data_IF_591349725569
#
_entry.id   IF_591349725569
#
_cell.length_a   1.000
_cell.length_b   1.000
_cell.length_c   1.000
_cell.angle_alpha   90.00
_cell.angle_beta   90.00
_cell.angle_gamma   90.00
#
_symmetry.space_group_name_H-M   'P 1'
#
loop_
_entity.id
_entity.type
_entity.pdbx_description
1 polymer ?
#
# COMPACT_ATOMS: atom_id res chain seq x y z
N UNK A 1 42.07 8.98 -6.82
CA UNK A 1 42.79 7.94 -6.33
C UNK A 1 44.34 7.36 -7.04
N UNK A 2 44.29 8.34 -8.18
CA UNK A 2 45.57 7.73 -8.34
C UNK A 2 46.55 8.70 -8.76
N UNK A 3 45.97 10.11 -8.06
CA UNK A 3 47.05 10.79 -7.91
C UNK A 3 47.94 11.05 -6.36
N UNK A 4 47.01 10.48 -5.66
CA UNK A 4 47.50 10.56 -4.36
C UNK A 4 47.38 9.57 -3.67
N UNK A 5 49.01 8.31 -3.28
CA UNK A 5 48.67 7.38 -3.09
C UNK A 5 48.47 7.28 -1.50
N UNK A 6 47.68 7.77 -0.84
CA UNK A 6 47.02 7.67 0.66
C UNK A 6 45.71 6.94 0.68
N UNK A 7 45.75 5.80 1.98
CA UNK A 7 44.29 5.07 2.08
C UNK A 7 43.26 5.46 1.69
N UNK A 8 43.62 6.92 2.77
CA UNK A 8 42.27 7.86 2.90
C UNK A 8 41.69 8.54 1.78
N UNK A 9 42.36 8.46 0.54
CA UNK A 9 41.73 8.88 -0.73
C UNK A 9 41.16 8.03 -1.82
N UNK A 10 41.70 6.64 -1.46
CA UNK A 10 41.08 5.51 -1.90
C UNK A 10 39.42 5.40 -1.01
N UNK A 11 39.86 5.27 0.16
CA UNK A 11 38.21 5.61 0.83
C UNK A 11 37.25 6.50 0.73
N UNK A 12 38.17 7.75 0.50
CA UNK A 12 37.16 9.08 0.08
C UNK A 12 36.61 8.59 -1.20
N UNK A 13 37.05 7.98 -2.37
CA UNK A 13 36.51 7.94 -3.62
C UNK A 13 35.76 6.73 -3.33
N UNK A 14 35.60 5.68 -2.67
CA UNK A 14 34.75 4.81 -2.49
C UNK A 14 33.41 5.07 -1.98
N UNK A 15 33.50 6.17 -1.17
CA UNK A 15 32.11 6.86 -0.37
C UNK A 15 31.64 7.81 -1.40
N UNK A 16 32.52 8.62 -2.28
CA UNK A 16 32.24 9.15 -3.45
C UNK A 16 31.20 8.48 -4.28
N UNK A 17 31.74 7.67 -5.09
CA UNK A 17 31.12 6.24 -5.98
C UNK A 17 29.89 5.56 -5.57
N UNK A 18 30.01 4.97 -4.47
CA UNK A 18 29.26 4.68 -3.23
C UNK A 18 27.78 5.80 -3.37
N UNK A 19 28.01 7.41 -3.20
CA UNK A 19 26.82 8.37 -2.93
C UNK A 19 26.35 8.58 -4.10
N UNK A 20 27.54 8.42 -5.22
CA UNK A 20 26.58 8.78 -6.60
C UNK A 20 25.56 7.96 -7.20
N UNK A 21 25.89 6.31 -6.71
CA UNK A 21 25.05 5.77 -7.28
C UNK A 21 24.07 5.15 -6.24
N UNK A 22 23.32 5.74 -5.33
CA UNK A 22 22.81 6.19 -4.51
C UNK A 22 21.80 7.49 -4.48
N UNK A 23 22.13 8.38 -4.74
CA UNK A 23 21.67 9.31 -5.32
C UNK A 23 20.98 9.81 -6.92
N UNK A 24 22.13 8.70 -7.74
CA UNK A 24 21.63 8.86 -9.76
C UNK A 24 20.71 7.22 -9.11
N UNK A 25 20.64 6.48 -8.07
CA UNK A 25 19.65 5.23 -8.50
C UNK A 25 19.86 4.80 -9.66
N UNK A 26 21.13 4.41 -10.33
CA UNK A 26 21.06 4.26 -11.60
C UNK A 26 21.39 2.72 -11.65
N UNK A 27 21.47 1.92 -9.99
CA UNK A 27 21.27 0.33 -10.14
C UNK A 27 20.76 0.61 -8.68
N UNK A 28 20.35 -0.58 -8.65
CA UNK A 28 18.94 -0.65 -7.51
C UNK A 28 19.91 -0.69 -6.02
N UNK A 29 19.31 -0.27 -5.08
CA UNK A 29 19.85 0.08 -3.63
C UNK A 29 20.89 -0.86 -3.17
N UNK A 30 20.22 -1.92 -3.70
CA UNK A 30 21.00 -3.33 -2.61
C UNK A 30 22.36 -3.96 -3.65
N UNK A 31 22.74 -3.43 -4.97
CA UNK A 31 23.79 -3.50 -5.40
C UNK A 31 24.26 -2.19 -5.32
N UNK A 32 24.21 -1.25 -5.14
CA UNK A 32 24.82 0.19 -4.70
C UNK A 32 25.32 -0.29 -3.37
N UNK A 33 24.44 -0.80 -2.43
CA UNK A 33 25.21 -1.08 -1.15
C UNK A 33 26.21 -2.07 -0.87
N UNK A 34 26.42 -2.83 -2.14
CA UNK A 34 27.59 -3.62 -2.15
C UNK A 34 28.53 -2.99 -2.77
N UNK A 35 29.13 -2.09 -3.86
CA UNK A 35 29.95 -1.27 -3.70
C UNK A 35 30.93 -1.24 -2.56
N UNK A 36 30.48 -0.86 -1.86
CA UNK A 36 32.22 -0.53 -0.48
C UNK A 36 32.16 -2.62 -0.49
N UNK A 37 31.62 -3.05 -0.53
CA UNK A 37 32.09 -4.53 -0.06
C UNK A 37 32.87 -5.19 -1.10
N UNK A 38 33.02 -4.87 -2.29
CA UNK A 38 33.69 -5.28 -3.41
C UNK A 38 35.32 -4.28 -3.35
N UNK A 39 34.93 -2.94 -3.33
CA UNK A 39 36.21 -1.63 -3.90
C UNK A 39 37.07 -1.63 -2.24
N UNK A 40 36.31 -1.98 -1.36
CA UNK A 40 37.39 -1.87 -0.30
C UNK A 40 38.45 -2.84 0.03
N UNK A 41 38.00 -4.05 -0.08
CA UNK A 41 39.48 -5.09 -0.64
C UNK A 41 40.14 -4.96 -1.73
N UNK A 42 39.50 -4.16 -2.96
CA UNK A 42 40.29 -4.04 -4.23
C UNK A 42 41.43 -2.77 -3.82
N UNK A 43 40.85 -1.98 -3.42
CA UNK A 43 41.53 -0.77 -3.09
C UNK A 43 42.97 -0.83 -2.02
N UNK A 44 42.56 -2.25 -1.16
CA UNK A 44 43.50 -2.47 -0.36
C UNK A 44 42.83 -1.35 1.41
N UNK A 45 41.68 -0.89 1.05
CA UNK A 45 41.39 0.13 2.60
C UNK A 45 41.16 -0.87 3.49
N UNK A 46 40.38 -2.29 3.86
CA UNK A 46 39.87 -3.11 4.47
C UNK A 46 40.11 -4.64 3.73
N UNK A 47 40.25 -5.33 5.22
CA UNK A 47 40.09 -7.09 4.48
C UNK A 47 38.83 -7.43 4.05
N UNK A 48 38.82 -8.36 3.51
CA UNK A 48 37.65 -8.84 2.80
C UNK A 48 37.08 -9.39 4.06
N UNK A 49 37.53 -9.80 4.91
CA UNK A 49 36.93 -10.48 6.06
C UNK A 49 36.12 -9.48 6.99
N UNK A 50 36.98 -8.52 7.02
CA UNK A 50 36.47 -7.59 8.03
C UNK A 50 35.28 -6.62 7.48
N UNK A 51 35.20 -6.69 6.15
CA UNK A 51 34.45 -5.72 5.29
C UNK A 51 33.40 -6.86 5.64
N UNK A 52 32.85 -8.43 4.73
CA UNK A 52 31.96 -8.97 5.35
C UNK A 52 31.59 -9.58 6.53
N UNK A 53 31.97 -9.29 7.48
CA UNK A 53 31.27 -9.19 9.22
C UNK A 53 30.58 -7.71 9.30
N UNK A 54 31.23 -6.78 8.51
CA UNK A 54 30.43 -5.40 8.89
C UNK A 54 28.75 -5.84 8.33
N UNK A 55 28.32 -7.00 7.39
CA UNK A 55 27.02 -7.06 6.49
C UNK A 55 26.22 -7.79 7.67
N UNK A 56 27.13 -8.55 7.74
CA UNK A 56 26.66 -9.82 8.79
C UNK A 56 26.20 -9.76 9.87
N UNK A 57 25.92 -8.39 10.72
CA UNK A 57 25.35 -8.28 12.18
C UNK A 57 24.26 -8.45 12.46
N UNK A 58 23.99 -9.08 13.79
CA UNK A 58 22.55 -9.27 14.62
C UNK A 58 21.87 -8.69 14.10
N UNK A 59 21.82 -7.22 14.16
CA UNK A 59 20.82 -5.78 13.17
C UNK A 59 20.13 -6.87 11.89
N UNK A 60 20.91 -7.09 11.16
CA UNK A 60 20.39 -7.70 9.94
C UNK A 60 19.70 -8.58 9.78
N UNK A 61 20.03 -9.90 11.02
CA UNK A 61 19.56 -10.96 11.12
C UNK A 61 18.42 -10.77 11.51
N UNK A 62 18.17 -9.56 12.48
CA UNK A 62 16.90 -9.53 13.53
C UNK A 62 15.86 -9.09 11.78
N UNK A 63 16.39 -8.05 11.17
CA UNK A 63 15.86 -7.66 9.99
C UNK A 63 15.23 -8.60 9.19
N UNK A 64 15.65 -9.41 8.78
CA UNK A 64 15.51 -10.27 7.70
C UNK A 64 14.36 -11.54 8.46
N UNK A 65 14.23 -11.74 9.88
CA UNK A 65 13.65 -12.64 10.83
C UNK A 65 11.87 -11.59 10.64
N UNK A 66 12.17 -9.89 10.93
CA UNK A 66 10.67 -9.21 11.04
C UNK A 66 10.25 -9.28 9.29
N UNK A 67 11.24 -9.42 8.30
CA UNK A 67 10.44 -9.44 6.75
C UNK A 67 10.07 -10.60 6.90
N UNK A 68 10.58 -11.73 7.03
CA UNK A 68 9.93 -13.07 7.09
C UNK A 68 8.62 -13.03 7.81
N UNK A 69 8.49 -13.02 9.05
CA UNK A 69 7.12 -13.06 9.82
C UNK A 69 6.16 -11.79 8.74
N UNK A 70 6.49 -10.60 8.36
CA UNK A 70 5.67 -9.62 7.56
C UNK A 70 4.55 -10.20 6.30
N UNK A 71 6.28 -11.40 5.81
CA UNK A 71 5.87 -11.44 4.28
C UNK A 71 4.67 -13.47 4.93
N UNK A 72 5.10 -13.31 6.10
CA UNK A 72 3.60 -14.97 6.27
C UNK A 72 2.30 -14.28 6.50
N UNK A 73 2.59 -12.84 7.60
CA UNK A 73 1.27 -12.07 7.55
C UNK A 73 0.16 -11.71 6.15
N UNK A 74 1.17 -11.13 5.56
CA UNK A 74 0.65 -11.20 4.23
C UNK A 74 0.35 -12.01 3.34
N UNK A 75 0.90 -13.02 3.07
CA UNK A 75 0.65 -14.36 2.58
C UNK A 75 -0.33 -14.81 2.99
N UNK A 76 -1.10 -15.11 4.49
CA UNK A 76 -2.10 -15.56 5.07
C UNK A 76 -3.42 -14.49 5.10
N UNK A 77 -2.77 -13.61 4.73
CA UNK A 77 -4.03 -12.17 4.64
C UNK A 77 -4.78 -11.96 5.69
N UNK A 78 -4.20 -12.30 6.76
CA UNK A 78 -3.89 -11.81 8.25
C UNK A 78 -4.05 -10.46 8.27
N UNK A 79 -3.68 -9.40 7.79
CA UNK A 79 -3.63 -8.40 8.03
C UNK A 79 -4.74 -7.63 7.38
N UNK A 80 -5.63 -8.12 6.13
CA UNK A 80 -6.62 -8.25 5.62
C UNK A 80 -8.19 -8.03 6.18
N UNK A 81 -7.89 -9.28 7.41
CA UNK A 81 -9.01 -10.20 8.33
C UNK A 81 -8.59 -8.54 9.51
N UNK A 82 -7.85 -8.43 9.87
CA UNK A 82 -7.63 -7.21 10.94
C UNK A 82 -8.18 -5.38 10.16
N UNK A 83 -7.81 -5.46 9.14
CA UNK A 83 -8.29 -3.93 8.21
C UNK A 83 -10.03 -4.23 8.30
N UNK A 84 -10.34 -5.26 7.76
CA UNK A 84 -11.89 -5.04 7.79
C UNK A 84 -12.79 -5.21 8.78
N UNK A 85 -12.23 -6.13 9.60
CA UNK A 85 -12.96 -5.86 10.94
C UNK A 85 -12.58 -4.43 11.74
N UNK A 86 -11.72 -3.65 11.60
CA UNK A 86 -11.44 -2.30 11.73
C UNK A 86 -12.38 -1.38 11.62
N UNK A 87 -12.39 -1.40 10.10
CA UNK A 87 -13.48 -0.56 9.36
C UNK A 87 -15.03 -0.90 9.71
N UNK A 88 -15.48 -2.06 9.64
CA UNK A 88 -16.24 -2.65 10.27
C UNK A 88 -16.80 -2.05 11.44
N UNK A 89 -16.07 -2.08 12.24
CA UNK A 89 -16.30 -0.99 13.78
C UNK A 89 -16.56 0.29 13.53
N UNK A 90 -15.87 1.09 12.59
CA UNK A 90 -15.44 2.25 12.66
C UNK A 90 -16.63 2.80 12.06
N UNK A 91 -17.94 1.91 11.09
CA UNK A 91 -19.07 2.52 10.23
C UNK A 91 -18.65 3.27 9.36
N UNK A 92 -19.33 3.64 8.05
CA UNK A 92 -19.28 3.84 7.04
C UNK A 92 -19.24 5.77 7.15
N UNK A 93 -19.00 6.57 7.96
CA UNK A 93 -18.55 7.52 7.56
C UNK A 93 -17.36 8.29 7.17
N UNK A 94 -17.29 9.20 5.91
CA UNK A 94 -15.99 9.06 5.33
C UNK A 94 -14.81 9.47 6.73
N UNK A 95 -15.46 10.59 7.51
CA UNK A 95 -14.32 11.06 8.17
C UNK A 95 -13.92 10.12 9.48
N UNK A 96 -14.07 9.07 9.42
CA UNK A 96 -14.28 8.50 10.70
C UNK A 96 -13.53 6.81 9.98
N UNK A 97 -14.03 6.66 8.55
CA UNK A 97 -13.13 5.86 7.76
C UNK A 97 -11.95 6.51 7.91
N UNK A 98 -11.61 7.37 7.31
CA UNK A 98 -10.04 8.27 7.09
C UNK A 98 -9.15 7.76 8.03
N UNK A 99 -9.68 7.92 10.07
CA UNK A 99 -9.20 8.02 10.83
C UNK A 99 -9.00 6.16 11.20
N UNK A 100 -9.93 5.37 10.61
CA UNK A 100 -9.52 4.19 10.64
C UNK A 100 -8.88 3.61 9.36
N UNK A 101 -8.49 4.51 8.18
CA UNK A 101 -7.19 3.70 7.67
C UNK A 101 -5.99 4.37 7.97
N UNK A 102 -6.24 5.32 8.85
CA UNK A 102 -4.84 5.88 9.06
C UNK A 102 -4.22 5.39 10.64
N UNK A 103 -5.40 4.69 11.60
CA UNK A 103 -4.80 3.84 12.46
C UNK A 103 -4.29 2.37 12.01
N UNK A 104 -5.40 2.15 11.17
CA UNK A 104 -4.78 0.66 10.64
C UNK A 104 -3.64 0.72 9.66
N UNK A 105 -3.35 1.45 9.08
CA UNK A 105 -1.89 1.77 8.28
C UNK A 105 -0.57 1.74 9.72
N UNK A 106 -1.02 2.96 10.38
CA UNK A 106 0.34 2.98 11.41
C UNK A 106 0.44 2.16 12.01
N UNK A 107 -0.66 1.00 12.54
CA UNK A 107 -0.40 -0.36 13.17
C UNK A 107 0.29 -1.24 12.26
N UNK A 108 0.03 -1.29 10.75
CA UNK A 108 0.51 -2.56 10.43
C UNK A 108 2.20 -2.15 9.94
N UNK A 109 2.36 -0.55 10.24
CA UNK A 109 3.62 0.11 9.75
C UNK A 109 4.70 0.19 10.57
N UNK A 110 3.88 -0.08 11.77
CA UNK A 110 4.40 -0.30 13.07
C UNK A 110 5.40 -1.51 13.18
N UNK A 111 5.22 -2.65 11.89
CA UNK A 111 5.77 -3.87 11.93
C UNK A 111 6.33 -4.21 10.84
N UNK A 112 5.26 -3.88 9.53
CA UNK A 112 5.87 -3.88 8.31
C UNK A 112 6.67 -2.70 7.73
N UNK A 113 7.01 -2.59 6.78
CA UNK A 113 7.91 -1.43 6.48
C UNK A 113 6.63 -0.43 5.79
N UNK A 114 6.95 0.61 5.71
CA UNK A 114 6.34 1.54 5.05
C UNK A 114 5.54 1.32 3.71
N UNK A 115 6.62 0.80 2.55
CA UNK A 115 6.05 0.56 1.53
C UNK A 115 5.34 -0.40 1.42
N UNK A 116 5.45 -1.91 2.02
CA UNK A 116 4.77 -3.04 2.02
C UNK A 116 3.22 -2.64 2.65
N UNK A 117 2.68 -1.42 3.60
CA UNK A 117 1.92 -1.15 4.47
C UNK A 117 1.42 -0.34 3.68
N UNK A 118 1.63 0.61 3.12
CA UNK A 118 0.90 1.24 1.88
C UNK A 118 0.48 0.45 0.71
N UNK A 119 1.24 -0.67 0.04
CA UNK A 119 0.80 -1.24 -0.97
C UNK A 119 0.04 -2.62 -0.32
N UNK A 120 -0.25 -2.65 0.65
CA UNK A 120 -1.29 -3.84 1.27
C UNK A 120 -2.73 -3.28 1.70
N UNK A 121 -2.54 -1.77 1.97
CA UNK A 121 -3.68 -1.23 2.59
C UNK A 121 -4.36 -0.38 1.23
N UNK A 122 -3.86 -0.41 -0.17
CA UNK A 122 -4.37 0.78 -0.18
C UNK A 122 -5.36 0.19 -1.85
N UNK A 123 -4.87 -1.27 -2.22
CA UNK A 123 -6.25 -2.04 -2.65
C UNK A 123 -7.86 -1.65 -2.03
N UNK A 124 -7.52 -1.85 -0.75
CA UNK A 124 -8.53 -2.07 0.19
C UNK A 124 -9.59 -0.78 0.10
N UNK A 125 -8.40 0.43 -0.10
CA UNK A 125 -8.89 1.64 0.30
C UNK A 125 -9.77 2.16 -1.41
N UNK A 126 -8.68 1.56 -2.48
CA UNK A 126 -9.18 1.94 -4.06
C UNK A 126 -10.79 1.11 -3.82
N UNK A 127 -10.89 -0.25 -3.30
CA UNK A 127 -12.33 -0.84 -3.29
C UNK A 127 -13.02 0.04 -2.66
N UNK A 128 -12.74 0.70 -1.33
CA UNK A 128 -14.05 1.26 -0.62
C UNK A 128 -14.03 2.59 -1.30
N UNK A 129 -13.12 3.29 -2.21
CA UNK A 129 -12.97 4.47 -2.50
C UNK A 129 -14.26 4.82 -4.10
N UNK A 130 -14.40 3.82 -4.50
CA UNK A 130 -14.44 3.12 -5.94
C UNK A 130 -16.36 2.87 -5.29
N UNK A 131 -16.55 1.99 -4.58
CA UNK A 131 -17.85 2.30 -4.28
C UNK A 131 -18.32 3.73 -3.56
N UNK A 132 -17.84 4.35 -2.96
CA UNK A 132 -18.05 5.56 -2.31
C UNK A 132 -18.47 6.60 -3.27
N UNK A 133 -18.12 6.28 -4.50
CA UNK A 133 -17.82 7.33 -5.70
C UNK A 133 -19.45 6.60 -6.50
N UNK A 134 -19.74 5.36 -6.67
CA UNK A 134 -20.97 4.69 -7.13
C UNK A 134 -21.79 5.02 -6.55
N UNK A 135 -21.93 5.32 -5.36
CA UNK A 135 -23.19 5.15 -3.99
C UNK A 135 -23.95 6.82 -4.24
N UNK A 136 -22.29 8.10 -4.46
CA UNK A 136 -22.94 8.75 -5.19
C UNK A 136 -23.77 9.18 -6.04
N UNK A 137 -23.87 8.24 -7.21
CA UNK A 137 -24.41 8.64 -8.37
C UNK A 137 -25.51 7.80 -8.57
N UNK A 138 -25.62 7.06 -7.87
CA UNK A 138 -27.38 6.43 -7.50
C UNK A 138 -28.25 7.23 -6.36
N UNK A 139 -27.61 7.97 -5.28
CA UNK A 139 -28.36 8.96 -4.54
C UNK A 139 -28.78 10.01 -5.55
N UNK A 140 -27.60 10.72 -6.68
CA UNK A 140 -28.41 11.90 -7.32
C UNK A 140 -29.37 11.41 -8.32
N UNK A 141 -29.18 9.76 -8.70
CA UNK A 141 -30.12 9.40 -10.14
C UNK A 141 -31.41 9.46 -9.01
N UNK A 142 -31.53 8.69 -8.03
CA UNK A 142 -32.65 8.37 -6.76
C UNK A 142 -33.48 9.69 -6.72
N UNK A 143 -32.62 10.81 -6.36
CA UNK A 143 -32.95 12.29 -6.41
C UNK A 143 -33.60 13.08 -7.51
N UNK A 144 -32.69 12.77 -8.71
CA UNK A 144 -33.44 12.91 -9.67
C UNK A 144 -34.53 12.87 -10.27
N UNK A 145 -35.13 11.04 -10.02
CA UNK A 145 -36.07 10.32 -10.04
C UNK A 145 -37.13 10.54 -9.31
N UNK A 146 -36.76 11.27 -8.13
CA UNK A 146 -37.85 11.58 -6.97
C UNK A 146 -38.47 12.78 -7.20
N UNK A 147 -37.37 13.86 -7.97
CA UNK A 147 -37.98 14.93 -8.14
C UNK A 147 -38.92 14.73 -9.70
N UNK A 148 -39.17 14.24 -10.34
CA UNK A 148 -39.67 13.84 -11.29
C UNK A 148 -41.49 13.16 -11.11
N UNK A 149 -41.26 12.38 -9.93
CA UNK A 149 -42.45 11.77 -9.52
C UNK A 149 -43.29 12.53 -8.78
N UNK A 150 -42.69 14.11 -8.39
CA UNK A 150 -43.68 14.92 -7.64
C UNK A 150 -44.60 15.73 -8.14
N UNK A 151 -45.04 15.38 -10.13
CA UNK A 151 -45.83 16.83 -10.54
C UNK A 151 -46.99 16.09 -11.15
N UNK A 152 -46.98 14.44 -11.06
CA UNK A 152 -47.78 13.43 -11.59
C UNK A 152 -49.38 12.96 -10.68
N UNK A 153 -50.25 13.71 -9.69
CA UNK A 153 -51.03 13.41 -9.38
C UNK A 153 -52.39 13.24 -9.97
N UNK A 154 -52.89 12.27 -10.78
CA UNK A 154 -54.04 11.82 -10.40
C UNK A 154 -54.39 10.39 -10.94
N UNK A 155 -55.36 9.76 -10.07
CA UNK A 155 -55.33 8.45 -10.16
C UNK A 155 -56.42 7.74 -11.21
N UNK A 156 -55.81 7.14 -11.66
CA UNK A 156 -56.61 5.68 -12.04
C UNK A 156 -56.29 4.27 -12.09
N UNK A 157 -56.86 3.09 -11.45
CA UNK A 157 -56.80 1.88 -12.33
C UNK A 157 -56.19 0.63 -11.66
N UNK A 158 -56.75 0.02 -11.21
CA UNK A 158 -56.10 -1.63 -10.74
C UNK A 158 -55.55 -2.36 -11.75
N UNK A 159 -54.45 -3.28 -11.02
CA UNK A 159 -53.45 -4.19 -11.55
C UNK A 159 -52.58 -5.21 -11.24
N UNK A 160 -52.78 -5.74 -10.95
CA UNK A 160 -51.69 -7.13 -10.71
C UNK A 160 -51.40 -7.25 -11.76
N UNK A 161 -49.85 -8.08 -11.54
CA UNK A 161 -49.42 -9.34 -11.52
C UNK A 161 -48.04 -9.39 -11.83
N UNK A 162 -46.80 -10.37 -11.16
CA UNK A 162 -45.38 -10.65 -10.54
C UNK A 162 -45.03 -11.22 -12.02
N UNK A 163 -43.82 -10.78 -11.69
CA UNK A 163 -42.79 -11.63 -12.52
C UNK A 163 -41.39 -10.53 -12.23
N UNK A 164 -40.63 -11.33 -11.51
CA UNK A 164 -38.90 -11.92 -11.68
C UNK A 164 -38.51 -12.70 -12.03
N UNK A 165 -37.26 -13.50 -12.64
CA UNK A 165 -36.27 -12.85 -13.46
C UNK A 165 -35.67 -13.29 -14.47
N UNK A 166 -34.60 -13.30 -15.20
CA UNK A 166 -33.39 -14.15 -16.09
C UNK A 166 -32.51 -12.96 -16.51
N UNK A 167 -31.11 -13.49 -15.42
CA UNK A 167 -29.83 -13.00 -15.88
C UNK A 167 -29.71 -13.71 -16.95
N UNK A 168 -29.06 -13.68 -17.87
CA UNK A 168 -28.52 -14.73 -18.48
C UNK A 168 -27.25 -14.72 -18.54
N UNK A 169 -26.35 -15.65 -17.92
CA UNK A 169 -25.29 -15.88 -17.34
C UNK A 169 -24.02 -16.06 -18.72
N UNK A 170 -23.47 -15.23 -19.16
CA UNK A 170 -22.22 -15.67 -20.21
C UNK A 170 -21.01 -16.17 -19.30
N UNK A 171 -20.79 -17.32 -19.41
CA UNK A 171 -20.13 -18.05 -19.04
C UNK A 171 -18.60 -17.61 -19.82
N UNK A 172 -17.37 -17.19 -20.19
CA UNK A 172 -16.53 -18.09 -20.79
C UNK A 172 -15.63 -18.33 -19.90
N UNK A 173 -15.60 -19.64 -20.27
CA UNK A 173 -14.72 -20.63 -19.97
C UNK A 173 -13.63 -20.57 -20.69
N UNK A 174 -12.23 -20.72 -19.77
CA UNK A 174 -11.00 -20.70 -20.29
C UNK A 174 -10.64 -21.63 -20.66
N UNK A 175 -10.57 -22.52 -21.74
CA UNK A 175 -9.91 -23.37 -22.39
C UNK A 175 -10.39 -23.58 -23.78
N UNK A 176 -9.03 -23.99 -24.53
CA UNK A 176 -8.65 -24.70 -26.07
C UNK A 176 -9.15 -23.78 -27.37
N UNK A 177 -7.70 -23.71 -27.52
CA UNK A 177 -7.59 -23.88 -29.26
C UNK A 177 -7.44 -22.11 -30.30
N UNK A 178 -6.36 -22.12 -30.55
CA UNK A 178 -5.67 -21.08 -31.38
C UNK A 178 -6.74 -21.70 -33.11
N UNK A 179 -7.36 -21.04 -33.31
CA UNK A 179 -7.79 -20.46 -34.86
C UNK A 179 -9.47 -19.97 -35.32
N UNK A 180 -9.54 -18.39 -34.70
CA UNK A 180 -11.08 -17.82 -35.44
C UNK A 180 -10.79 -16.61 -35.21
N UNK A 181 -9.68 -15.42 -34.73
CA UNK A 181 -9.52 -14.23 -34.93
C UNK A 181 -10.13 -13.81 -36.19
N UNK A 182 -9.54 -14.55 -37.01
CA UNK A 182 -9.57 -13.72 -38.30
C UNK A 182 -10.79 -13.43 -39.01
N UNK A 183 -11.95 -14.02 -38.40
CA UNK A 183 -13.18 -14.19 -39.36
C UNK A 183 -14.38 -13.08 -38.42
N UNK A 184 -13.98 -12.40 -37.39
CA UNK A 184 -14.95 -11.65 -36.83
C UNK A 184 -14.69 -9.76 -36.79
N UNK A 185 -13.66 -10.07 -37.25
CA UNK A 185 -13.26 -8.17 -37.26
C UNK A 185 -14.13 -7.84 -38.75
N UNK A 186 -14.36 -8.74 -39.83
CA UNK A 186 -15.30 -8.19 -41.01
C UNK A 186 -16.80 -8.36 -40.79
N UNK A 187 -17.82 -8.15 -39.95
CA UNK A 187 -19.44 -7.81 -40.26
C UNK A 187 -19.72 -6.70 -38.85
N UNK A 188 -19.47 -5.54 -39.01
CA UNK A 188 -20.30 -4.74 -38.53
C UNK A 188 -19.86 -3.03 -38.71
N UNK A 189 -19.70 -2.86 -39.88
CA UNK A 189 -20.60 -0.98 -39.94
C UNK A 189 -21.13 -0.90 -41.38
N UNK A 190 -22.50 -0.81 -41.07
CA UNK A 190 -23.33 -0.09 -42.28
C UNK A 190 -24.19 1.05 -40.87
N UNK A 191 -24.33 2.08 -41.16
CA UNK A 191 -24.91 3.00 -41.62
C UNK A 191 -24.51 4.44 -41.36
N UNK A 192 -24.00 5.08 -41.99
CA UNK A 192 -23.65 6.85 -41.93
C UNK A 192 -22.33 7.37 -43.00
N UNK A 193 -22.40 7.08 -44.25
CA UNK A 193 -22.43 7.95 -45.10
C UNK A 193 -20.89 8.84 -45.48
N UNK A 194 -20.51 8.61 -46.96
CA UNK A 194 -20.00 9.42 -47.29
C UNK A 194 -18.09 9.67 -48.10
N UNK A 195 -17.81 8.83 -48.88
CA UNK A 195 -16.47 8.56 -49.50
C UNK A 195 -16.08 9.95 -49.64
N UNK A 196 -14.45 10.14 -49.65
CA UNK A 196 -13.68 10.69 -51.36
C UNK A 196 -12.37 10.02 -50.98
N UNK A 197 -12.00 9.27 -52.82
CA UNK A 197 -10.97 8.88 -52.77
C UNK A 197 -9.72 9.25 -53.20
N UNK A 198 -8.22 8.65 -53.02
CA UNK A 198 -8.41 7.83 -53.94
C UNK A 198 -6.69 6.69 -53.80
N UNK A 199 -6.62 5.64 -54.29
CA UNK A 199 -5.47 4.92 -53.92
C UNK A 199 -3.83 5.05 -54.48
N UNK A 200 -2.97 4.27 -54.27
CA UNK A 200 -1.94 4.02 -54.92
C UNK A 200 -0.55 3.47 -54.07
N UNK A 201 -0.10 2.47 -54.64
CA UNK A 201 1.59 1.90 -53.68
C UNK A 201 1.52 0.73 -53.63
N UNK A 202 1.65 -0.45 -54.04
CA UNK A 202 1.40 -1.81 -53.77
C UNK A 202 2.82 -1.99 -54.03
N UNK A 203 3.84 -2.70 -53.38
CA UNK A 203 4.65 -3.17 -53.28
C UNK A 203 5.21 -4.35 -52.62
N UNK A 204 5.67 -5.69 -52.71
CA UNK A 204 5.95 -6.66 -52.13
C UNK A 204 7.33 -6.97 -52.04
N UNK A 205 7.87 -7.97 -51.02
CA UNK A 205 8.89 -8.65 -51.25
C UNK A 205 10.19 -8.26 -50.16
N UNK A 206 10.28 -8.73 -48.79
CA UNK A 206 10.70 -10.32 -48.31
C UNK A 206 12.70 -10.43 -48.30
N UNK A 207 12.68 -11.13 -47.26
CA UNK A 207 14.23 -11.57 -46.30
C UNK A 207 15.29 -10.50 -46.23
N UNK A 208 15.98 -10.47 -44.93
CA UNK A 208 16.84 -11.61 -44.67
C UNK A 208 16.76 -11.35 -42.60
N UNK A 209 16.95 -12.15 -42.25
CA UNK A 209 16.78 -11.84 -40.89
C UNK A 209 18.24 -11.79 -39.95
N UNK A 210 18.18 -10.73 -38.53
CA UNK A 210 19.11 -11.20 -37.93
C UNK A 210 18.45 -10.71 -36.42
N UNK A 211 18.82 -11.39 -35.32
CA UNK A 211 18.70 -10.96 -34.21
C UNK A 211 17.49 -10.41 -33.41
N UNK A 212 17.26 -11.42 -32.52
CA UNK A 212 15.96 -10.88 -31.48
C UNK A 212 16.11 -9.91 -30.75
N UNK A 213 15.75 -8.37 -30.31
CA UNK A 213 16.25 -7.84 -29.47
C UNK A 213 15.10 -8.23 -28.24
N UNK A 214 15.92 -8.35 -27.00
CA UNK A 214 15.54 -8.19 -25.67
C UNK A 214 14.14 -7.11 -25.76
N UNK A 215 12.65 -7.32 -25.43
CA UNK A 215 11.58 -6.51 -25.24
C UNK A 215 12.17 -6.14 -23.68
N UNK A 216 13.05 -5.27 -23.29
CA UNK A 216 12.91 -4.10 -22.27
C UNK A 216 11.44 -3.71 -22.02
N UNK A 217 11.05 -4.70 -21.16
CA UNK A 217 9.45 -4.21 -20.75
C UNK A 217 10.11 -2.30 -20.47
N UNK A 218 10.06 -1.33 -21.57
CA UNK A 218 9.60 -0.06 -21.00
C UNK A 218 8.42 0.15 -20.39
N UNK A 219 8.19 0.00 -19.57
CA UNK A 219 6.94 0.65 -18.41
C UNK A 219 6.60 2.35 -18.74
N UNK A 220 5.82 2.19 -20.09
CA UNK A 220 5.66 3.92 -20.15
C UNK A 220 4.92 3.83 -19.09
N UNK A 221 5.15 5.04 -18.19
CA UNK A 221 3.78 5.55 -17.23
C UNK A 221 2.76 6.01 -18.09
N UNK A 222 1.27 4.87 -17.76
CA UNK A 222 0.33 5.03 -18.26
C UNK A 222 0.18 6.83 -19.41
N UNK A 223 -0.42 6.79 -20.67
CA UNK A 223 -0.60 7.40 -20.58
C UNK A 223 -1.67 8.69 -19.84
N UNK A 224 -1.60 9.66 -19.66
CA UNK A 224 -2.09 10.75 -18.39
C UNK A 224 -4.01 10.59 -19.37
N UNK A 225 -4.34 9.54 -20.36
CA UNK A 225 -6.04 9.82 -20.96
C UNK A 225 -6.78 8.97 -20.66
N UNK A 226 -6.84 8.47 -19.69
CA UNK A 226 -7.87 7.32 -18.68
C UNK A 226 -8.33 7.77 -17.35
N UNK A 227 -7.27 8.47 -16.73
CA UNK A 227 -7.72 8.64 -15.16
C UNK A 227 -8.60 9.60 -14.67
N UNK A 228 -8.80 10.80 -16.05
CA UNK A 228 -9.88 11.70 -15.80
C UNK A 228 -11.40 11.53 -16.01
N UNK A 229 -11.64 9.86 -16.16
CA UNK A 229 -13.38 9.74 -16.82
C UNK A 229 -13.32 8.85 -15.26
N UNK A 230 -12.89 8.63 -14.14
CA UNK A 230 -12.84 7.99 -13.19
C UNK A 230 -13.30 8.46 -11.93
N UNK A 231 -13.42 10.01 -12.10
CA UNK A 231 -13.92 10.72 -11.03
C UNK A 231 -15.09 11.92 -11.62
N UNK A 232 -16.55 10.98 -11.60
CA UNK A 232 -17.47 12.53 -11.71
C UNK A 232 -17.59 13.86 -11.14
N UNK A 233 -17.02 14.29 -10.23
CA UNK A 233 -17.12 15.16 -9.09
C UNK A 233 -15.93 15.69 -8.53
N UNK A 234 -15.21 17.00 -8.56
CA UNK A 234 -14.61 17.35 -7.89
C UNK A 234 -14.13 17.34 -6.15
N UNK A 235 -15.06 16.48 -5.82
CA UNK A 235 -15.21 16.67 -4.32
C UNK A 235 -14.65 14.72 -3.92
N UNK A 236 -15.47 13.74 -4.94
CA UNK A 236 -14.59 12.98 -4.85
C UNK A 236 -13.21 12.94 -5.38
N UNK A 237 -12.38 13.61 -5.60
CA UNK A 237 -11.47 13.62 -6.36
C UNK A 237 -10.76 13.69 -5.34
N UNK A 238 -11.01 15.07 -4.63
CA UNK A 238 -10.25 15.62 -3.40
C UNK A 238 -10.43 14.39 -2.25
N UNK A 239 -11.51 13.78 -2.01
CA UNK A 239 -11.71 12.87 -1.08
C UNK A 239 -10.59 11.50 -1.37
N UNK A 240 -10.11 11.06 -2.56
CA UNK A 240 -9.47 10.56 -3.17
C UNK A 240 -8.22 11.00 -3.16
N UNK A 241 -7.49 11.89 -2.91
CA UNK A 241 -6.61 12.41 -2.82
C UNK A 241 -6.11 12.43 -1.32
N UNK A 242 -7.36 12.61 -0.72
CA UNK A 242 -6.66 12.70 0.71
C UNK A 242 -6.91 11.28 1.66
N UNK A 243 -7.79 10.10 1.01
CA UNK A 243 -7.08 8.90 1.34
C UNK A 243 -6.28 8.30 0.85
N UNK A 244 -5.49 8.53 -0.12
CA UNK A 244 -4.25 7.64 -0.32
C UNK A 244 -3.36 8.81 0.24
N UNK A 245 -3.31 10.24 0.31
CA UNK A 245 -2.45 10.72 1.02
C UNK A 245 -2.22 10.22 2.70
N UNK A 246 -3.66 10.12 3.38
CA UNK A 246 -3.57 10.00 4.64
C UNK A 246 -2.56 9.03 5.16
N UNK A 247 -3.19 7.23 3.55
CA UNK A 247 -2.10 6.43 3.99
C UNK A 247 -0.74 6.51 3.86
N UNK A 248 -0.36 7.39 3.28
CA UNK A 248 1.08 7.36 2.79
C UNK A 248 1.63 8.18 4.17
N UNK A 249 0.86 9.13 4.48
CA UNK A 249 1.55 9.70 5.84
C UNK A 249 1.72 8.71 6.98
N UNK A 250 0.27 8.23 7.44
CA UNK A 250 -0.03 7.29 8.42
C UNK A 250 1.01 6.09 8.39
N UNK A 251 1.85 5.70 7.46
CA UNK A 251 2.68 4.42 7.18
C UNK A 251 3.60 5.26 7.72
N UNK A 252 4.23 5.94 7.46
CA UNK A 252 5.82 6.93 7.73
C UNK A 252 5.61 7.30 9.21
N UNK A 253 4.26 7.47 10.18
CA UNK A 253 3.69 7.64 11.13
C UNK A 253 4.38 6.32 12.14
N UNK A 254 3.64 5.08 11.42
CA UNK A 254 3.46 4.09 12.23
C UNK A 254 4.80 3.55 12.30
N UNK A 255 5.91 3.57 11.39
CA UNK A 255 7.38 3.43 11.33
C UNK A 255 8.47 3.73 12.10
N UNK A 256 8.19 5.15 12.70
CA UNK A 256 8.53 5.97 13.59
C UNK A 256 8.47 5.31 15.15
N UNK A 257 7.22 4.63 14.62
CA UNK A 257 6.71 3.89 16.56
C UNK A 257 7.76 3.18 16.88
N UNK A 258 8.11 2.05 16.50
CA UNK A 258 8.63 1.20 17.21
C UNK A 258 10.40 1.14 16.08
N UNK A 259 11.28 0.92 16.87
CA UNK A 259 12.54 0.69 16.05
C UNK A 259 12.79 -0.18 14.79
N UNK A 260 11.85 -1.32 15.24
CA UNK A 260 11.70 -2.34 13.82
C UNK A 260 10.78 -1.45 12.56
N UNK A 261 10.05 -0.39 13.01
CA UNK A 261 9.54 -0.06 11.26
C UNK A 261 10.36 0.18 10.64
N UNK A 262 11.25 1.33 10.58
CA UNK A 262 12.07 1.52 9.43
C UNK A 262 13.69 1.16 9.95
N UNK A 263 14.41 0.97 8.81
CA UNK A 263 15.77 0.72 8.43
C UNK A 263 16.34 1.75 9.34
N UNK A 264 16.50 3.17 8.97
CA UNK A 264 16.51 4.18 9.81
C UNK A 264 17.06 4.05 11.04
N UNK A 265 16.02 3.58 12.04
CA UNK A 265 15.83 3.40 13.51
C UNK A 265 16.96 2.02 14.08
N UNK A 266 16.96 1.25 13.08
CA UNK A 266 17.89 0.18 13.11
C UNK A 266 19.43 0.38 13.14
N UNK A 267 19.46 1.51 12.12
CA UNK A 267 20.75 1.35 11.59
C UNK A 267 21.71 2.75 12.73
N UNK A 268 20.46 3.46 13.23
CA UNK A 268 20.72 4.32 14.71
C UNK A 268 21.21 3.50 15.74
N UNK A 269 20.17 2.59 15.71
CA UNK A 269 19.91 1.45 17.26
C UNK A 269 21.42 0.73 17.11
N UNK A 270 22.03 0.41 16.02
CA UNK A 270 23.27 -0.43 15.77
C UNK A 270 24.38 0.43 15.82
N UNK A 271 24.39 1.71 15.35
CA UNK A 271 25.77 2.97 15.40
C UNK A 271 25.24 3.38 16.85
N UNK A 272 24.60 3.78 17.68
CA UNK A 272 24.88 4.24 18.87
C UNK A 272 25.27 3.05 20.06
N UNK A 273 25.23 1.70 19.69
CA UNK A 273 25.26 0.41 20.73
C UNK A 273 26.43 0.21 20.44
N UNK A 274 26.90 0.80 19.33
CA UNK A 274 28.72 0.43 18.32
C UNK A 274 29.71 1.84 19.55
N UNK A 275 29.02 2.65 19.44
CA UNK A 275 29.85 4.19 20.34
C UNK A 275 29.66 4.03 21.35
N UNK A 276 28.53 3.63 22.00
CA UNK A 276 28.10 3.86 23.21
C UNK A 276 27.68 2.73 24.08
N UNK A 277 28.83 1.65 24.00
CA UNK A 277 28.31 -0.15 24.55
C UNK A 277 28.01 -0.26 26.15
N UNK A 278 28.27 0.73 27.22
CA UNK A 278 28.11 0.63 28.28
C UNK A 278 26.42 1.74 28.75
N UNK A 279 26.18 2.29 27.91
CA UNK A 279 24.74 3.23 27.61
C UNK A 279 23.67 2.12 27.25
N UNK A 280 23.06 1.44 27.90
CA UNK A 280 21.48 0.65 27.89
C UNK A 280 20.31 1.28 28.01
N UNK A 281 20.48 2.87 27.37
CA UNK A 281 19.13 3.74 27.47
C UNK A 281 18.41 3.54 26.32
N UNK A 282 19.10 2.68 24.92
CA UNK A 282 17.98 2.96 23.92
C UNK A 282 17.62 1.53 23.79
N UNK A 283 16.61 0.47 24.11
CA UNK A 283 16.07 -0.56 24.14
C UNK A 283 14.76 -0.38 23.21
N UNK A 284 14.15 -1.64 23.11
CA UNK A 284 12.84 -1.99 22.58
C UNK A 284 11.61 -0.93 23.23
N UNK A 285 11.88 -1.44 24.20
CA UNK A 285 10.67 -0.93 25.25
C UNK A 285 11.06 1.07 25.21
N UNK A 286 11.92 1.32 25.61
CA UNK A 286 12.45 2.46 25.86
C UNK A 286 12.19 3.71 24.55
N UNK A 287 12.31 2.84 23.53
CA UNK A 287 12.43 4.07 21.95
C UNK A 287 10.55 3.55 21.74
N UNK A 288 9.81 2.34 22.30
CA UNK A 288 8.59 2.41 22.32
C UNK A 288 8.24 3.48 23.15
N UNK A 289 8.18 3.36 24.10
CA UNK A 289 7.82 4.40 25.39
C UNK A 289 7.80 6.01 25.12
N UNK A 290 8.95 5.85 24.72
CA UNK A 290 9.24 7.70 23.70
C UNK A 290 8.52 8.09 22.67
N UNK A 291 8.49 6.80 21.61
CA UNK A 291 8.42 7.21 20.29
C UNK A 291 6.43 7.20 20.27
N UNK A 292 5.78 6.29 20.94
CA UNK A 292 4.76 5.87 20.80
C UNK A 292 3.35 7.00 20.99
N UNK A 293 3.89 7.79 22.19
CA UNK A 293 2.98 9.15 22.30
C UNK A 293 3.32 10.46 21.14
N UNK A 294 4.24 10.05 20.72
CA UNK A 294 4.39 11.09 19.93
C UNK A 294 3.86 11.43 18.23
N UNK A 295 4.01 9.54 17.98
CA UNK A 295 3.64 8.80 16.97
C UNK A 295 1.89 8.98 16.68
N UNK A 296 1.32 9.17 18.15
CA UNK A 296 0.05 9.21 18.32
C UNK A 296 -0.57 10.68 18.16
N UNK A 297 0.17 12.25 18.52
CA UNK A 297 -0.03 12.90 19.22
C UNK A 297 0.34 13.17 17.21
N UNK A 298 1.27 13.04 16.46
CA UNK A 298 1.61 13.32 14.71
C UNK A 298 -0.09 12.79 14.04
N UNK A 299 -0.20 11.51 14.64
CA UNK A 299 -0.91 10.53 13.66
C UNK A 299 -2.67 11.68 13.85
N UNK A 300 -2.69 12.08 14.93
CA UNK A 300 -4.26 12.91 15.24
C UNK A 300 -4.00 14.59 14.25
N UNK A 301 -2.86 15.17 14.76
CA UNK A 301 -2.65 16.22 14.26
C UNK A 301 -2.84 16.13 12.44
N UNK A 302 -1.77 15.15 11.89
CA UNK A 302 -2.34 14.70 10.50
C UNK A 302 -3.42 14.51 9.78
N UNK A 303 -4.29 13.58 11.06
CA UNK A 303 -5.65 13.50 10.32
C UNK A 303 -6.72 15.00 10.66
N UNK A 304 -6.09 15.32 11.95
CA UNK A 304 -6.72 16.79 11.19
C UNK A 304 -6.74 17.71 10.41
N UNK A 305 -5.41 18.32 9.92
CA UNK A 305 -4.75 18.50 9.31
C UNK A 305 -5.49 18.13 7.56
N UNK A 306 -5.84 17.03 7.51
CA UNK A 306 -6.11 16.17 6.33
C UNK A 306 -7.31 16.64 6.16
N UNK A 307 -7.81 16.11 7.35
CA UNK A 307 -9.55 16.86 7.63
C UNK A 307 -9.56 17.98 7.17
N UNK A 308 -9.05 19.10 7.81
CA UNK A 308 -9.73 20.29 7.07
C UNK A 308 -9.13 20.82 5.69
N UNK A 309 -7.85 20.56 5.42
CA UNK A 309 -7.47 20.65 3.92
C UNK A 309 -8.79 20.23 2.84
N UNK A 310 -8.91 18.87 2.97
CA UNK A 310 -9.94 18.44 1.94
C UNK A 310 -11.26 18.29 2.49
N UNK A 311 -11.89 17.68 3.55
CA UNK A 311 -13.43 17.76 3.97
C UNK A 311 -13.67 18.61 4.34
N UNK A 312 -13.06 19.60 4.97
CA UNK A 312 -13.64 21.10 5.21
C UNK A 312 -13.78 21.59 6.72
N UNK A 313 -14.28 22.58 7.20
CA UNK A 313 -14.34 22.47 8.69
C UNK A 313 -15.39 21.86 9.28
N UNK A 314 -16.40 20.95 8.67
CA UNK A 314 -17.46 20.00 9.00
C UNK A 314 -17.41 18.87 10.54
N UNK A 315 -16.19 19.59 11.24
CA UNK A 315 -16.46 18.39 12.52
C UNK A 315 -17.09 17.68 13.46
N UNK A 316 -18.24 18.73 13.42
CA UNK A 316 -19.52 18.47 13.86
C UNK A 316 -20.03 17.01 13.34
N UNK A 317 -19.76 17.03 12.08
CA UNK A 317 -20.76 15.97 11.08
C UNK A 317 -19.98 14.67 11.30
N UNK A 318 -18.14 14.75 11.03
CA UNK A 318 -17.38 14.27 11.07
C UNK A 318 -16.82 13.29 12.41
N UNK A 319 -17.15 13.84 13.68
CA UNK A 319 -16.58 13.65 15.02
C UNK A 319 -18.16 13.32 15.72
N UNK A 320 -19.32 13.19 14.88
CA UNK A 320 -20.26 12.81 15.42
C UNK A 320 -21.26 11.56 15.36
N UNK A 321 -20.46 10.59 16.54
CA UNK A 321 -20.79 9.53 17.52
C UNK A 321 -21.83 9.49 17.63
N UNK A 322 -22.88 10.27 17.49
CA UNK A 322 -24.29 10.51 17.38
C UNK A 322 -24.82 9.09 16.10
N UNK A 323 -26.02 8.51 16.97
CA UNK A 323 -27.08 7.82 15.93
C UNK A 323 -27.93 8.55 15.13
N UNK A 324 -27.42 9.13 14.06
CA UNK A 324 -28.33 9.51 13.31
C UNK A 324 -28.21 8.55 12.40
N UNK A 325 -29.85 8.81 11.30
CA UNK A 325 -30.23 7.63 10.74
C UNK A 325 -28.89 7.42 9.66
N UNK A 326 -28.35 6.05 8.92
CA UNK A 326 -27.55 5.91 8.27
C UNK A 326 -28.25 6.42 7.09
N UNK A 327 -27.18 7.01 6.38
CA UNK A 327 -27.23 7.44 4.91
C UNK A 327 -27.32 5.93 4.21
N UNK A 328 -27.91 6.32 3.13
CA UNK A 328 -28.25 5.15 1.85
C UNK A 328 -26.59 4.63 1.66
N UNK A 329 -25.93 5.53 1.72
CA UNK A 329 -24.25 5.49 1.23
C UNK A 329 -23.66 4.63 2.14
N UNK A 330 -23.94 5.19 3.23
CA UNK A 330 -23.11 4.24 4.70
C UNK A 330 -23.75 2.79 4.93
N UNK A 331 -24.94 2.56 4.44
CA UNK A 331 -25.25 1.44 4.25
C UNK A 331 -25.14 0.22 3.21
N UNK A 332 -24.79 0.97 1.85
CA UNK A 332 -23.96 0.36 0.59
C UNK A 332 -22.59 0.04 1.19
N UNK A 333 -21.80 0.97 1.48
CA UNK A 333 -20.47 0.41 2.08
C UNK A 333 -20.44 -0.67 2.91
N UNK A 334 -20.93 -0.39 4.18
CA UNK A 334 -21.34 -1.56 4.59
C UNK A 334 -21.61 -3.25 4.48
N UNK A 335 -22.26 -2.43 3.46
CA UNK A 335 -22.62 -4.30 2.94
C UNK A 335 -21.48 -5.19 2.07
N UNK A 336 -20.90 -4.20 1.68
CA UNK A 336 -19.71 -3.95 0.43
C UNK A 336 -18.52 -4.17 1.64
N UNK A 337 -18.28 -3.88 2.49
CA UNK A 337 -17.11 -4.50 3.68
C UNK A 337 -17.28 -5.93 4.11
N UNK A 338 -18.76 -5.86 4.54
CA UNK A 338 -19.25 -7.37 5.02
C UNK A 338 -19.33 -8.07 3.99
N UNK A 339 -19.19 -8.17 2.28
CA UNK A 339 -18.97 -9.05 1.35
C UNK A 339 -17.69 -9.40 1.32
N UNK A 340 -16.63 -8.22 1.23
CA UNK A 340 -15.33 -8.84 0.85
C UNK A 340 -14.81 -9.33 2.50
N UNK A 341 -15.14 -9.09 3.76
CA UNK A 341 -15.14 -10.01 4.71
C UNK A 341 -15.58 -11.33 4.87
N UNK A 342 -16.80 -11.80 4.33
CA UNK A 342 -17.53 -12.93 4.16
C UNK A 342 -16.62 -13.74 2.62
N UNK A 343 -16.25 -13.20 2.11
CA UNK A 343 -14.87 -13.42 1.01
C UNK A 343 -14.40 -14.63 1.62
N UNK A 344 -13.51 -13.56 2.51
CA UNK A 344 -11.92 -14.45 3.24
C UNK A 344 -12.52 -15.39 4.21
N UNK A 345 -13.73 -15.73 4.35
CA UNK A 345 -14.17 -16.53 5.38
C UNK A 345 -13.51 -17.20 6.31
N UNK A 346 -13.53 -18.47 7.07
CA UNK A 346 -13.36 -19.04 8.44
C UNK A 346 -11.69 -19.22 9.07
N UNK A 347 -11.55 -18.39 10.20
CA UNK A 347 -9.79 -17.92 10.06
C UNK A 347 -9.25 -19.70 10.03
N UNK A 348 -8.12 -19.67 9.22
CA UNK A 348 -7.67 -21.01 8.89
C UNK A 348 -6.42 -21.06 9.95
N UNK A 349 -5.93 -22.41 9.68
CA UNK A 349 -5.00 -22.64 10.70
C UNK A 349 -3.57 -21.79 10.22
N UNK A 350 -2.96 -21.97 9.39
CA UNK A 350 -1.77 -21.17 8.97
C UNK A 350 -1.91 -19.23 9.55
N UNK A 351 -3.38 -18.61 9.39
CA UNK A 351 -3.69 -17.70 9.90
C UNK A 351 -3.65 -17.60 11.79
N UNK A 352 -4.06 -18.33 12.35
CA UNK A 352 -3.77 -18.97 13.60
C UNK A 352 -2.42 -18.79 13.86
N UNK A 353 -1.53 -19.63 13.38
CA UNK A 353 -0.28 -20.03 13.14
C UNK A 353 0.60 -18.77 13.16
N UNK A 354 0.13 -17.96 12.20
CA UNK A 354 1.10 -16.90 11.96
C UNK A 354 0.67 -15.45 12.70
N UNK A 355 -0.63 -15.11 13.72
CA UNK A 355 -1.44 -14.67 14.06
C UNK A 355 -0.61 -15.18 16.25
N UNK A 356 -0.29 -16.41 16.16
CA UNK A 356 0.23 -16.72 17.36
C UNK A 356 1.86 -16.18 17.64
N UNK A 357 2.10 -16.71 16.21
CA UNK A 357 3.78 -16.23 16.25
C UNK A 357 4.22 -14.56 16.07
N UNK A 358 3.48 -13.78 15.92
CA UNK A 358 3.32 -12.55 15.69
C UNK A 358 3.00 -11.87 16.96
N UNK A 359 1.85 -12.19 18.06
CA UNK A 359 1.77 -12.38 19.32
C UNK A 359 2.58 -12.65 20.13
N UNK A 360 3.62 -13.59 19.99
CA UNK A 360 4.58 -14.29 20.79
C UNK A 360 5.86 -13.57 20.93
N UNK A 361 6.29 -12.94 19.74
CA UNK A 361 7.33 -12.23 19.08
C UNK A 361 7.09 -10.78 19.28
N UNK A 362 6.28 -10.05 19.65
CA UNK A 362 5.79 -8.64 20.31
C UNK A 362 5.89 -9.15 21.39
N UNK A 363 5.41 -10.37 22.10
CA UNK A 363 5.30 -10.16 23.94
C UNK A 363 7.16 -10.16 24.42
N UNK A 364 8.11 -11.16 23.34
CA UNK A 364 9.18 -11.10 23.56
C UNK A 364 10.39 -10.40 23.33
N UNK A 365 10.13 -9.32 22.29
CA UNK A 365 10.59 -8.21 22.40
C UNK A 365 10.30 -7.03 23.22
N UNK A 366 8.87 -6.84 24.13
CA UNK A 366 8.82 -5.93 24.77
C UNK A 366 9.20 -6.74 26.55
N UNK A 367 9.25 -8.05 26.97
CA UNK A 367 9.37 -8.58 27.48
C UNK A 367 11.13 -8.84 27.73
N UNK A 368 11.87 -8.32 26.52
CA UNK A 368 13.76 -8.68 26.17
C UNK A 368 14.22 -7.89 27.36
N UNK A 369 14.54 -6.90 27.43
CA UNK A 369 14.95 -5.35 28.21
C UNK A 369 13.72 -4.65 28.82
N UNK A 370 12.76 -4.51 29.43
CA UNK A 370 11.55 -3.76 29.86
C UNK A 370 12.06 -2.34 30.37
N UNK A 371 12.94 -2.55 30.81
CA UNK A 371 14.41 -1.45 31.43
C UNK A 371 13.77 -1.15 32.84
N UNK A 372 12.38 -1.57 33.31
CA UNK A 372 11.85 -1.44 34.46
C UNK A 372 12.04 -2.77 35.90
N UNK A 373 12.63 -4.00 34.99
CA UNK A 373 12.53 -5.02 35.52
C UNK A 373 13.90 -5.87 34.44
N UNK A 374 14.45 -6.45 34.95
CA UNK A 374 15.62 -7.71 34.29
C UNK A 374 14.06 -8.42 33.42
N UNK A 375 14.53 -8.04 32.11
CA UNK A 375 13.99 -8.76 31.24
C UNK A 375 14.78 -10.28 30.94
N UNK A 376 14.01 -10.94 30.03
CA UNK A 376 14.02 -12.23 29.96
C UNK A 376 15.83 -12.30 29.14
N UNK A 377 16.28 -11.34 28.92
CA UNK A 377 17.71 -11.33 28.41
C UNK A 377 18.99 -11.66 29.19
N UNK A 378 18.06 -11.46 30.38
CA UNK A 378 19.00 -11.82 31.94
C UNK A 378 19.50 -13.31 32.00
N UNK A 379 18.83 -13.75 31.47
CA UNK A 379 19.07 -15.40 31.35
C UNK A 379 19.89 -15.66 30.62
N UNK A 380 20.50 -15.03 29.51
CA UNK A 380 21.50 -15.24 28.50
C UNK A 380 22.32 -14.74 29.24
N UNK A 381 23.97 -15.04 29.24
CA UNK A 381 25.46 -14.50 29.19
C UNK A 381 25.32 -13.43 28.01
N UNK A 382 26.02 -12.34 28.05
CA UNK A 382 25.82 -10.99 27.13
C UNK A 382 27.18 -11.56 26.51
#
# INVERSE_FOLDING_TARGET
>A
PLCLSLQEASCAYVLMVTAVYWVSEAVPLGAAALVPAFLYPLFGVMKSSEVAAEYFKNTTLLLMGVICVAASVEKWNLHKRIALRMVMMAGAKPGMLLLCFMCCTTVLSMWLSNTSSTAMVMPIVEAVLQELVNAEEECEVITAAGSTIAEENKPIGLGEKHGQPSLELIFINEDATTTDFSSLVHSKSMNGVHMIANPIGTMNSTSNGQHLPQAQILVLPPEPSELSSRYQTRHDHMVCKCLSLSISYAATIGGLTTIIGTSTSLIFLEHFNNQYPKAEVVNFGTWFLFSFPISLIMLVLTWFWLHWLFLGCNFKETCSVSKKKKTKREEMSERRIQEEYKKLGNVSYPEMVTGFFFILMTLLWFTREPGFVPGWSSFFEK
#
